data_IF_234288749613
#
_entry.id   IF_234288749613
#
_cell.length_a   1.000
_cell.length_b   1.000
_cell.length_c   1.000
_cell.angle_alpha   90.00
_cell.angle_beta   90.00
_cell.angle_gamma   90.00
#
_symmetry.space_group_name_H-M   'P 1'
#
loop_
_entity.id
_entity.type
_entity.pdbx_description
1 polymer ?
#
# COMPACT_ATOMS: atom_id res chain seq x y z
N UNK A 1 -5.69 21.18 2.50
CA UNK A 1 -4.12 21.19 2.65
C UNK A 1 -3.76 20.64 1.70
N UNK A 2 -4.12 19.34 0.69
CA UNK A 2 -3.51 18.94 -0.39
C UNK A 2 -3.42 19.62 -1.43
N UNK A 3 -4.41 20.46 -2.14
CA UNK A 3 -3.99 21.59 -2.93
C UNK A 3 -3.58 22.55 -2.60
N UNK A 4 -3.25 23.31 -1.41
CA UNK A 4 -2.34 24.20 -0.99
C UNK A 4 -0.99 23.64 -0.72
N UNK A 5 -0.48 22.70 -0.87
CA UNK A 5 0.34 21.78 -0.67
C UNK A 5 1.37 21.95 -1.93
N UNK A 6 0.12 21.27 -2.98
CA UNK A 6 0.57 20.95 -4.21
C UNK A 6 0.75 22.16 -4.88
N UNK A 7 -0.06 23.13 -5.26
CA UNK A 7 0.25 24.57 -5.67
C UNK A 7 1.09 25.48 -5.21
N UNK A 8 2.26 24.88 -4.11
CA UNK A 8 3.65 25.51 -3.60
C UNK A 8 4.65 24.46 -4.30
N UNK A 9 3.69 23.65 -5.20
CA UNK A 9 5.10 23.08 -5.91
C UNK A 9 6.37 22.58 -5.16
N UNK A 10 6.12 21.85 -3.84
CA UNK A 10 7.24 21.36 -3.54
C UNK A 10 7.86 20.33 -4.06
N UNK A 11 9.51 19.87 -3.40
CA UNK A 11 10.42 18.67 -4.14
C UNK A 11 9.31 17.55 -4.12
N UNK A 12 8.54 16.99 -3.12
CA UNK A 12 7.80 16.07 -3.03
C UNK A 12 6.18 16.01 -3.11
N UNK A 13 5.90 16.52 -4.12
CA UNK A 13 4.85 16.73 -4.72
C UNK A 13 3.92 15.76 -5.48
N UNK A 14 3.74 14.09 -4.98
CA UNK A 14 3.30 13.04 -5.77
C UNK A 14 2.18 12.83 -6.33
N UNK A 15 1.81 12.86 -7.24
CA UNK A 15 0.79 13.02 -8.25
C UNK A 15 0.56 14.94 -8.92
N UNK A 16 1.27 15.61 -8.19
CA UNK A 16 0.94 16.95 -8.19
C UNK A 16 -0.73 17.30 -8.43
N UNK A 17 -1.27 17.29 -7.28
CA UNK A 17 -3.17 17.45 -7.27
C UNK A 17 -3.18 19.21 -7.24
N UNK A 18 -2.72 20.34 -8.28
CA UNK A 18 -2.25 21.05 -8.51
C UNK A 18 -3.75 22.04 -8.65
N UNK A 19 -4.43 21.55 -9.48
CA UNK A 19 -5.94 21.47 -10.13
C UNK A 19 -7.14 21.02 -10.02
N UNK A 20 -8.11 20.82 -10.01
CA UNK A 20 -9.46 20.54 -9.99
C UNK A 20 -9.35 18.83 -10.36
N UNK A 21 -8.87 19.05 -11.71
CA UNK A 21 -8.49 17.57 -12.31
C UNK A 21 -7.50 16.45 -11.95
N UNK A 22 -6.38 17.09 -11.36
CA UNK A 22 -5.47 16.46 -11.16
C UNK A 22 -5.39 15.81 -9.56
N UNK A 23 -6.46 16.57 -8.87
CA UNK A 23 -6.95 16.46 -7.11
C UNK A 23 -7.83 15.42 -7.80
N UNK A 24 -8.79 15.39 -8.96
CA UNK A 24 -10.04 14.36 -8.70
C UNK A 24 -9.41 13.21 -9.14
N UNK A 25 -8.13 12.84 -10.03
CA UNK A 25 -7.87 12.10 -10.46
C UNK A 25 -6.64 11.23 -8.82
N UNK A 26 -6.42 12.11 -7.81
CA UNK A 26 -5.65 11.62 -6.85
C UNK A 26 -6.87 11.16 -5.84
N UNK A 27 -8.00 11.43 -5.33
CA UNK A 27 -8.89 11.30 -5.11
C UNK A 27 -9.20 10.19 -5.32
N UNK A 28 -9.37 9.52 -6.61
CA UNK A 28 -10.39 8.66 -7.00
C UNK A 28 -9.12 7.35 -7.49
N UNK A 29 -7.62 7.69 -6.77
CA UNK A 29 -6.87 6.42 -6.65
C UNK A 29 -6.52 6.51 -8.60
N UNK A 30 -6.67 6.75 -9.49
CA UNK A 30 -6.77 5.87 -10.63
C UNK A 30 -5.29 5.71 -11.02
N UNK A 31 -3.94 6.05 -10.66
CA UNK A 31 -3.30 5.36 -10.44
C UNK A 31 -2.61 4.32 -10.19
N UNK A 32 -3.39 4.16 -9.40
CA UNK A 32 -3.38 2.31 -9.23
C UNK A 32 -4.46 1.71 -9.75
N UNK A 33 -5.06 1.91 -10.96
CA UNK A 33 -6.02 1.04 -11.93
C UNK A 33 -7.11 0.72 -11.51
N UNK A 34 -7.53 0.04 -12.03
CA UNK A 34 -9.27 -0.26 -11.96
C UNK A 34 -8.98 -2.01 -11.22
N UNK A 35 -9.59 -2.23 -10.46
CA UNK A 35 -9.75 -3.46 -9.78
C UNK A 35 -11.48 -3.98 -9.78
N UNK A 36 -12.19 -5.37 -10.39
CA UNK A 36 -12.82 -5.44 -10.89
C UNK A 36 -13.68 -5.58 -9.13
N UNK A 37 -14.98 -5.36 -8.36
CA UNK A 37 -15.63 -5.60 -7.73
C UNK A 37 -16.57 -6.37 -7.59
N UNK A 38 -18.17 -5.68 -8.28
CA UNK A 38 -19.33 -6.96 -8.39
C UNK A 38 -18.98 -7.92 -9.06
N UNK A 39 -18.41 -7.18 -10.50
CA UNK A 39 -18.91 -8.06 -11.65
C UNK A 39 -17.31 -7.89 -12.78
N UNK A 40 -16.66 -8.64 -13.02
CA UNK A 40 -15.83 -8.17 -14.28
C UNK A 40 -14.45 -10.00 -14.51
N UNK A 41 -13.61 -9.76 -14.72
CA UNK A 41 -12.46 -10.50 -15.47
C UNK A 41 -11.42 -11.40 -13.96
N UNK A 42 -11.90 -12.99 -14.53
CA UNK A 42 -10.98 -13.09 -13.34
C UNK A 42 -9.62 -13.75 -14.22
N UNK A 43 -8.55 -14.05 -13.80
CA UNK A 43 -7.33 -14.89 -14.02
C UNK A 43 -7.82 -15.63 -15.62
N UNK A 44 -8.62 -16.37 -15.64
CA UNK A 44 -8.81 -16.98 -17.03
C UNK A 44 -9.60 -16.35 -18.15
N UNK A 45 -9.99 -14.91 -17.78
CA UNK A 45 -10.65 -14.02 -18.94
C UNK A 45 -9.47 -13.71 -19.78
N UNK A 46 -9.56 -13.68 -21.18
CA UNK A 46 -8.62 -12.81 -22.11
C UNK A 46 -10.26 -11.85 -22.80
N UNK A 47 -8.35 -11.08 -23.20
CA UNK A 47 -8.78 -9.57 -24.00
C UNK A 47 -9.57 -10.07 -24.84
N UNK A 48 -10.58 -9.92 -25.13
CA UNK A 48 -11.68 -9.98 -26.87
C UNK A 48 -11.32 -8.81 -27.74
N UNK A 49 -11.35 -7.37 -27.31
CA UNK A 49 -11.17 -6.33 -27.61
C UNK A 49 -10.94 -5.28 -26.98
N UNK A 50 -10.65 -4.12 -27.44
CA UNK A 50 -10.33 -2.58 -26.54
C UNK A 50 -11.58 -1.82 -27.17
N UNK A 51 -12.41 -1.58 -26.30
CA UNK A 51 -13.64 -0.23 -26.44
C UNK A 51 -12.94 1.22 -26.10
N UNK A 52 -13.36 2.39 -26.31
CA UNK A 52 -12.98 3.79 -26.27
C UNK A 52 -13.46 3.96 -25.03
N UNK A 53 -13.27 4.31 -24.11
CA UNK A 53 -14.42 4.77 -22.95
C UNK A 53 -14.20 6.63 -22.60
N UNK A 54 -13.50 7.17 -22.71
CA UNK A 54 -13.54 8.29 -21.85
C UNK A 54 -12.15 8.95 -22.53
N UNK A 55 -11.89 10.36 -23.18
CA UNK A 55 -11.19 11.11 -23.05
C UNK A 55 -10.28 11.89 -22.07
N UNK A 56 -9.34 11.26 -21.66
CA UNK A 56 -8.52 12.06 -21.06
C UNK A 56 -8.21 12.84 -20.84
N UNK A 57 -8.43 14.55 -19.90
CA UNK A 57 -8.63 15.60 -20.05
C UNK A 57 -7.29 15.83 -18.88
N UNK A 58 -6.34 16.77 -19.86
CA UNK A 58 -4.98 17.69 -18.77
C UNK A 58 -5.20 19.29 -18.82
N UNK A 59 -4.99 20.31 -18.16
CA UNK A 59 -4.24 21.36 -18.55
C UNK A 59 -2.94 21.68 -18.79
N UNK A 60 -4.00 22.38 -19.90
CA UNK A 60 -2.50 22.83 -20.77
C UNK A 60 -1.21 23.38 -20.12
N UNK A 61 0.23 23.08 -20.55
CA UNK A 61 1.03 23.71 -20.23
C UNK A 61 1.06 25.59 -20.47
N UNK A 62 1.26 26.25 -19.33
CA UNK A 62 1.47 27.86 -19.19
C UNK A 62 3.01 28.03 -19.79
N UNK A 63 2.65 29.18 -20.82
CA UNK A 63 4.05 29.89 -21.29
C UNK A 63 3.74 30.86 -20.07
N UNK A 64 2.82 31.61 -19.46
CA UNK A 64 2.87 33.06 -18.83
C UNK A 64 1.84 32.34 -17.50
N UNK A 65 2.29 32.37 -16.33
CA UNK A 65 0.77 32.29 -15.52
C UNK A 65 -0.32 32.98 -15.24
N UNK A 66 -0.35 33.94 -16.07
CA UNK A 66 -1.31 35.30 -16.24
C UNK A 66 -2.17 34.52 -17.28
N UNK A 67 -1.68 33.41 -18.15
CA UNK A 67 -2.73 32.81 -19.00
C UNK A 67 -3.80 31.85 -18.51
N UNK A 68 -5.22 32.15 -19.38
CA UNK A 68 -6.23 31.32 -18.99
C UNK A 68 -6.00 30.05 -18.65
N UNK A 69 -6.53 29.36 -17.95
CA UNK A 69 -6.31 28.20 -17.98
C UNK A 69 -7.28 27.48 -19.26
N UNK A 70 -6.61 26.62 -19.78
CA UNK A 70 -6.87 25.81 -20.84
C UNK A 70 -6.67 24.25 -20.58
N UNK A 71 -7.61 23.79 -21.07
CA UNK A 71 -7.48 21.99 -21.11
C UNK A 71 -7.63 21.48 -22.43
N UNK A 72 -6.79 20.56 -22.57
CA UNK A 72 -6.17 19.89 -23.50
C UNK A 72 -6.78 18.59 -23.56
N UNK A 73 -6.99 17.62 -24.48
CA UNK A 73 -7.24 16.08 -24.92
C UNK A 73 -6.01 15.49 -25.11
N UNK A 74 -5.87 14.53 -24.20
CA UNK A 74 -4.53 14.22 -24.20
C UNK A 74 -4.35 12.67 -25.02
N UNK A 75 -5.50 11.81 -24.99
CA UNK A 75 -5.64 10.51 -25.31
C UNK A 75 -6.95 10.43 -24.89
N UNK A 76 -7.90 9.24 -25.77
CA UNK A 76 -8.70 8.53 -25.44
C UNK A 76 -8.24 7.03 -24.78
N UNK A 77 -8.58 6.94 -23.41
CA UNK A 77 -8.36 6.13 -22.65
C UNK A 77 -9.06 4.37 -23.37
N UNK A 78 -8.71 3.43 -23.37
CA UNK A 78 -9.26 2.59 -23.94
C UNK A 78 -9.29 0.73 -22.87
N UNK A 79 -10.52 0.47 -22.80
CA UNK A 79 -10.90 -0.73 -21.77
C UNK A 79 -11.02 -1.37 -22.65
N UNK A 80 -10.11 -2.54 -22.19
CA UNK A 80 -9.89 -4.04 -22.34
C UNK A 80 -11.65 -4.99 -22.58
N UNK A 81 -11.66 -5.29 -23.04
CA UNK A 81 -13.42 -6.62 -22.85
C UNK A 81 -13.09 -7.60 -22.52
N UNK A 82 -13.19 -8.34 -21.91
CA UNK A 82 -12.75 -9.92 -21.73
C UNK A 82 -14.03 -10.26 -21.70
N UNK A 83 -13.46 -11.82 -22.08
CA UNK A 83 -14.20 -12.94 -22.29
C UNK A 83 -14.97 -13.58 -20.07
N UNK A 84 -15.56 -14.29 -20.31
CA UNK A 84 -15.96 -15.30 -19.14
C UNK A 84 -16.18 -14.25 -17.85
N UNK A 85 -16.44 -13.02 -17.98
CA UNK A 85 -16.55 -12.32 -16.77
C UNK A 85 -17.67 -12.88 -15.95
N UNK A 86 -16.97 -12.70 -14.41
CA UNK A 86 -17.61 -13.51 -13.19
C UNK A 86 -18.83 -12.14 -12.29
N UNK A 87 -19.59 -12.68 -11.40
CA UNK A 87 -20.00 -12.05 -10.34
C UNK A 87 -19.11 -12.29 -9.29
N UNK A 88 -18.83 -11.15 -8.64
CA UNK A 88 -18.23 -11.11 -7.21
C UNK A 88 -16.87 -11.40 -7.72
N UNK A 89 -15.38 -11.18 -8.40
CA UNK A 89 -14.31 -11.30 -9.18
C UNK A 89 -13.54 -11.11 -7.88
N UNK A 90 -12.83 -12.13 -7.17
CA UNK A 90 -11.80 -11.86 -6.21
C UNK A 90 -10.18 -12.57 -6.43
N UNK A 91 -10.41 -13.49 -7.91
CA UNK A 91 -9.02 -13.71 -8.10
C UNK A 91 -9.24 -13.23 -9.33
N UNK A 92 -8.80 -12.24 -9.85
CA UNK A 92 -8.80 -11.39 -11.35
C UNK A 92 -7.42 -11.24 -11.71
N UNK A 93 -6.19 -11.38 -10.76
CA UNK A 93 -4.96 -11.01 -11.57
C UNK A 93 -4.44 -11.89 -12.42
N UNK A 94 -3.90 -12.27 -13.15
CA UNK A 94 -3.29 -13.23 -14.40
C UNK A 94 -1.53 -13.27 -13.93
N UNK A 95 -1.34 -12.78 -12.50
CA UNK A 95 0.67 -13.39 -12.34
C UNK A 95 0.47 -14.65 -11.84
N UNK A 96 1.67 -15.26 -12.13
CA UNK A 96 1.95 -16.72 -11.70
C UNK A 96 1.57 -16.93 -10.60
N UNK A 97 2.50 -15.91 -9.67
CA UNK A 97 2.25 -16.43 -7.87
C UNK A 97 0.87 -15.99 -7.54
N UNK A 98 -0.22 -15.00 -8.33
CA UNK A 98 -0.95 -14.87 -7.38
C UNK A 98 -1.89 -16.23 -7.83
N UNK A 99 -1.87 -16.82 -9.15
CA UNK A 99 -2.46 -17.95 -9.33
C UNK A 99 -2.57 -18.65 -8.32
N UNK A 100 -0.83 -19.16 -8.36
CA UNK A 100 -0.87 -20.06 -7.28
C UNK A 100 -1.37 -20.28 -6.27
N UNK A 101 -1.07 -18.59 -5.41
CA UNK A 101 -1.83 -18.81 -4.50
C UNK A 101 -3.10 -18.56 -4.45
N UNK A 102 -4.16 -18.13 -5.32
CA UNK A 102 -5.60 -18.61 -5.63
C UNK A 102 -6.01 -19.59 -5.14
N UNK A 103 -5.08 -20.67 -5.92
CA UNK A 103 -5.42 -21.85 -5.97
C UNK A 103 -5.38 -22.76 -4.84
N UNK A 104 -4.14 -22.00 -4.12
CA UNK A 104 -4.11 -22.37 -2.26
C UNK A 104 -5.54 -22.44 -1.78
N UNK A 105 -5.70 -20.81 -1.42
CA UNK A 105 -6.75 -20.46 -1.16
C UNK A 105 -8.27 -21.05 -1.04
N UNK A 106 -8.39 -20.77 -2.34
CA UNK A 106 -9.23 -22.00 -2.88
C UNK A 106 -9.82 -23.49 -2.88
N UNK A 107 -8.98 -24.00 -2.37
CA UNK A 107 -8.56 -25.64 -2.24
C UNK A 107 -8.98 -26.43 -3.64
N UNK A 108 -7.91 -25.63 -4.51
CA UNK A 108 -7.85 -25.86 -6.20
C UNK A 108 -6.58 -26.66 -6.77
N UNK A 109 -6.18 -27.66 -7.32
CA UNK A 109 -5.10 -28.00 -7.83
C UNK A 109 -4.22 -27.10 -7.79
N UNK A 110 -3.09 -26.94 -7.87
CA UNK A 110 -1.92 -26.12 -8.12
C UNK A 110 -1.70 -26.37 -9.71
N UNK A 111 -1.37 -25.34 -10.32
CA UNK A 111 -1.67 -24.96 -11.64
C UNK A 111 -2.55 -24.92 -12.57
N UNK A 112 -4.18 -25.09 -12.19
CA UNK A 112 -5.12 -24.78 -12.55
C UNK A 112 -5.55 -23.73 -13.08
N UNK A 113 -5.61 -23.36 -13.98
CA UNK A 113 -6.13 -22.13 -15.07
C UNK A 113 -7.87 -21.85 -15.28
N UNK A 114 -8.80 -23.03 -14.92
CA UNK A 114 -10.25 -22.65 -15.39
C UNK A 114 -10.81 -21.40 -14.68
N UNK A 115 -11.45 -21.44 -15.16
CA UNK A 115 -12.42 -20.06 -14.32
C UNK A 115 -12.81 -20.15 -12.75
N UNK A 116 -12.55 -19.54 -12.10
CA UNK A 116 -12.57 -19.60 -10.75
C UNK A 116 -14.66 -19.25 -10.88
N UNK A 117 -15.48 -20.30 -10.21
CA UNK A 117 -16.42 -20.36 -9.73
C UNK A 117 -17.27 -18.84 -8.83
N UNK A 118 -18.47 -18.91 -8.58
CA UNK A 118 -18.53 -17.82 -7.62
C UNK A 118 -18.00 -18.58 -5.61
N UNK A 119 -18.28 -20.01 -5.83
CA UNK A 119 -17.76 -20.92 -4.65
C UNK A 119 -16.74 -20.15 -4.53
N UNK A 120 -15.55 -20.24 -5.01
CA UNK A 120 -14.50 -20.32 -5.02
C UNK A 120 -14.21 -18.87 -4.52
N UNK A 121 -14.49 -17.99 -5.50
CA UNK A 121 -14.10 -16.73 -5.21
C UNK A 121 -14.95 -15.86 -3.73
N UNK A 122 -15.65 -16.77 -3.18
CA UNK A 122 -16.33 -16.44 -1.77
C UNK A 122 -15.51 -17.07 -0.91
N UNK A 123 -14.83 -18.66 -0.77
CA UNK A 123 -13.88 -19.20 -0.33
C UNK A 123 -12.54 -17.90 -0.13
N UNK A 124 -12.07 -17.93 -1.28
CA UNK A 124 -11.13 -16.44 -1.52
C UNK A 124 -11.12 -15.49 -0.50
N UNK A 125 -12.36 -14.72 -0.84
CA UNK A 125 -12.65 -13.66 0.06
C UNK A 125 -12.63 -13.93 1.49
N UNK A 126 -13.90 -14.61 2.11
CA UNK A 126 -13.83 -15.37 3.64
C UNK A 126 -12.50 -15.58 4.17
N UNK A 127 -11.65 -16.57 3.44
CA UNK A 127 -10.36 -17.30 3.71
C UNK A 127 -9.79 -16.42 3.53
N UNK A 128 -9.16 -15.30 2.58
CA UNK A 128 -8.07 -14.80 3.18
C UNK A 128 -8.25 -14.02 2.64
N UNK A 129 -9.39 -12.72 1.93
CA UNK A 129 -9.21 -11.47 2.52
C UNK A 129 -9.59 -10.92 3.74
N UNK A 130 -11.03 -11.46 4.52
CA UNK A 130 -11.58 -11.29 5.72
C UNK A 130 -10.98 -12.24 6.76
N UNK A 131 -10.71 -13.28 6.46
CA UNK A 131 -10.32 -13.52 7.82
C UNK A 131 -8.74 -13.80 7.93
N UNK A 132 -7.67 -13.85 7.12
CA UNK A 132 -6.38 -14.00 7.49
C UNK A 132 -6.30 -12.29 7.02
N UNK A 133 -6.49 -12.12 6.49
CA UNK A 133 -5.81 -10.36 6.37
C UNK A 133 -6.63 -9.55 7.18
N UNK A 134 -7.66 -9.43 7.60
CA UNK A 134 -8.28 -7.97 8.83
C UNK A 134 -8.70 -8.83 9.77
N UNK A 135 -9.53 -10.47 10.24
CA UNK A 135 -9.50 -10.65 11.23
C UNK A 135 -8.22 -11.22 12.23
N UNK A 136 -7.39 -12.00 11.66
CA UNK A 136 -6.29 -12.28 11.79
C UNK A 136 -5.64 -10.92 12.58
N UNK A 137 -5.34 -9.80 11.83
CA UNK A 137 -4.42 -8.15 12.22
C UNK A 137 -5.54 -8.28 13.34
N UNK A 138 -6.83 -7.83 13.72
CA UNK A 138 -8.06 -7.16 14.40
C UNK A 138 -7.36 -8.35 15.58
N UNK A 139 -7.15 -9.30 15.67
CA UNK A 139 -7.00 -10.26 16.66
C UNK A 139 -5.66 -9.85 17.39
N UNK A 140 -4.97 -9.47 16.04
CA UNK A 140 -3.60 -9.16 16.79
C UNK A 140 -3.58 -7.71 17.63
N UNK A 141 -4.28 -6.73 17.55
CA UNK A 141 -4.48 -5.46 17.83
C UNK A 141 -5.15 -5.70 19.49
N UNK A 142 -5.73 -6.74 19.80
CA UNK A 142 -7.11 -6.96 20.88
C UNK A 142 -6.61 -8.16 21.87
N UNK A 143 -6.17 -9.14 20.83
CA UNK A 143 -6.40 -10.59 21.63
C UNK A 143 -4.95 -11.06 21.68
N UNK A 144 -4.20 -11.38 20.93
CA UNK A 144 -2.65 -11.35 20.85
C UNK A 144 -1.85 -11.83 19.68
N UNK A 145 -0.78 -12.00 19.43
CA UNK A 145 0.77 -11.78 18.44
C UNK A 145 1.09 -13.04 18.80
N UNK A 146 1.24 -13.96 18.14
CA UNK A 146 2.10 -15.47 18.19
C UNK A 146 3.66 -14.96 17.66
N UNK A 147 3.77 -14.18 16.68
CA UNK A 147 5.14 -13.98 16.11
C UNK A 147 5.01 -13.45 15.35
N UNK A 148 5.96 -12.02 14.43
CA UNK A 148 5.67 -11.23 13.32
C UNK A 148 6.73 -11.58 12.22
N UNK A 149 6.90 -13.37 12.33
CA UNK A 149 7.20 -13.94 11.18
C UNK A 149 5.93 -13.55 9.98
N UNK A 150 6.24 -13.30 8.57
CA UNK A 150 5.48 -13.15 7.66
C UNK A 150 4.32 -14.35 7.24
N UNK A 151 3.14 -14.14 7.45
CA UNK A 151 2.38 -15.56 7.51
C UNK A 151 1.97 -15.99 5.91
N UNK A 152 1.96 -17.44 5.98
CA UNK A 152 1.75 -18.17 4.96
C UNK A 152 0.10 -18.79 4.91
N UNK A 153 -0.46 -18.57 6.21
CA UNK A 153 -1.46 -19.19 6.56
C UNK A 153 -1.22 -20.29 7.18
N UNK A 154 -0.27 -20.75 7.58
CA UNK A 154 0.39 -21.97 8.32
C UNK A 154 -0.02 -21.92 9.85
N UNK A 155 0.00 -22.45 10.93
CA UNK A 155 -0.35 -22.33 12.76
C UNK A 155 0.99 -21.72 13.56
N UNK A 156 1.91 -21.49 12.55
CA UNK A 156 3.82 -21.42 13.22
C UNK A 156 3.73 -20.25 12.86
N UNK A 157 3.51 -19.20 12.03
CA UNK A 157 3.58 -18.12 11.54
C UNK A 157 2.63 -17.22 11.41
N UNK A 158 2.51 -15.82 12.29
CA UNK A 158 1.86 -14.68 11.98
C UNK A 158 0.48 -15.36 12.60
N UNK A 159 0.45 -16.15 13.55
CA UNK A 159 -0.92 -16.80 14.28
C UNK A 159 -1.43 -15.82 15.24
N UNK A 160 -2.26 -15.89 15.66
CA UNK A 160 -3.25 -15.10 16.97
C UNK A 160 -2.22 -16.08 18.25
N UNK A 161 -1.97 -15.40 18.91
CA UNK A 161 -1.62 -16.06 20.78
C UNK A 161 -2.58 -15.41 21.77
N UNK A 162 -3.40 -15.68 22.61
CA UNK A 162 -4.06 -15.38 23.14
C UNK A 162 -3.57 -15.20 24.90
N UNK A 163 -2.30 -16.00 25.44
CA UNK A 163 -1.28 -16.23 26.10
C UNK A 163 -2.03 -16.95 27.28
N UNK A 164 -3.34 -17.77 26.77
CA UNK A 164 -4.29 -18.99 27.47
C UNK A 164 -3.97 -19.70 26.99
N UNK A 165 -3.02 -20.85 28.02
CA UNK A 165 -2.40 -22.16 26.80
C UNK A 165 -3.83 -23.07 26.64
N UNK A 166 -4.53 -23.26 27.24
CA UNK A 166 -5.57 -24.38 26.87
C UNK A 166 -6.38 -23.57 25.79
N UNK A 167 -6.31 -22.61 25.24
CA UNK A 167 -6.82 -21.83 23.94
C UNK A 167 -6.05 -22.14 22.94
N UNK A 168 -4.47 -21.76 23.34
CA UNK A 168 -3.81 -21.94 22.45
C UNK A 168 -2.96 -22.54 21.72
N UNK A 169 -2.91 -23.91 22.77
CA UNK A 169 -3.09 -25.25 22.46
C UNK A 169 -3.73 -25.94 21.38
N UNK A 170 -4.81 -25.50 21.78
CA UNK A 170 -5.91 -25.79 20.36
C UNK A 170 -5.81 -25.30 19.22
N UNK A 171 -5.78 -24.00 19.16
CA UNK A 171 -5.59 -23.29 17.76
C UNK A 171 -3.77 -23.45 17.15
N UNK A 172 -3.14 -23.36 17.94
CA UNK A 172 -1.86 -23.18 17.21
C UNK A 172 -1.08 -24.29 17.43
N UNK A 173 -1.61 -25.45 18.20
CA UNK A 173 -0.54 -26.54 18.95
C UNK A 173 -0.07 -26.50 20.50
N UNK A 174 0.93 -27.38 20.35
CA UNK A 174 1.52 -26.88 21.78
C UNK A 174 3.27 -26.26 21.44
N UNK A 175 3.54 -25.78 21.89
CA UNK A 175 4.63 -24.61 21.47
C UNK A 175 5.97 -25.71 22.16
N UNK A 176 5.89 -26.65 22.87
CA UNK A 176 6.90 -27.10 23.42
C UNK A 176 8.34 -27.95 22.57
N UNK A 177 8.19 -27.96 21.03
CA UNK A 177 8.82 -28.51 19.96
C UNK A 177 8.94 -27.30 19.38
N UNK A 178 8.59 -26.24 19.32
CA UNK A 178 8.80 -24.58 18.54
C UNK A 178 10.21 -24.62 18.48
N UNK A 179 11.31 -24.38 17.35
CA UNK A 179 12.09 -23.49 17.49
C UNK A 179 12.67 -22.26 18.68
N UNK A 180 13.75 -22.28 19.26
CA UNK A 180 13.58 -20.50 19.52
C UNK A 180 13.80 -19.66 18.91
N UNK A 181 13.57 -19.77 17.91
CA UNK A 181 13.83 -18.42 16.87
C UNK A 181 12.07 -18.01 16.51
N UNK A 182 11.26 -18.81 17.29
CA UNK A 182 9.66 -18.80 16.88
C UNK A 182 9.10 -18.61 18.65
N UNK A 183 9.62 -19.07 19.49
CA UNK A 183 9.44 -18.74 20.59
C UNK A 183 9.86 -17.53 21.76
N UNK A 184 11.23 -17.26 21.32
CA UNK A 184 11.53 -15.85 21.53
C UNK A 184 11.37 -14.66 20.40
N UNK A 185 10.42 -15.01 19.54
CA UNK A 185 10.07 -14.29 18.57
C UNK A 185 9.76 -12.95 19.75
N UNK A 186 10.60 -11.41 19.27
CA UNK A 186 9.91 -9.96 20.10
C UNK A 186 8.42 -9.44 19.71
N UNK A 187 8.18 -10.30 18.71
CA UNK A 187 6.75 -9.59 17.84
C UNK A 187 5.97 -10.99 18.91
N UNK A 188 6.18 -12.15 19.91
CA UNK A 188 5.33 -12.44 20.55
C UNK A 188 4.50 -11.38 21.56
N UNK A 189 2.88 -11.15 21.25
CA UNK A 189 2.20 -10.52 22.29
C UNK A 189 1.10 -11.04 22.89
N UNK A 190 0.76 -11.02 23.96
CA UNK A 190 -0.30 -11.76 24.77
C UNK A 190 -1.32 -10.95 25.75
N UNK A 191 -2.16 -10.56 24.94
CA UNK A 191 -3.34 -9.13 26.13
C UNK A 191 -4.47 -10.16 26.89
N UNK A 192 -4.25 -11.61 26.73
CA UNK A 192 -5.24 -12.51 27.63
C UNK A 192 -6.99 -12.49 27.21
N UNK A 193 -7.26 -12.07 26.00
CA UNK A 193 -8.62 -11.58 25.60
C UNK A 193 -8.95 -10.08 26.72
N UNK A 194 -8.31 -9.22 26.96
CA UNK A 194 -8.49 -8.18 28.09
C UNK A 194 -9.30 -7.20 27.31
N UNK A 195 -8.66 -6.32 26.53
CA UNK A 195 -8.89 -5.65 25.35
C UNK A 195 -10.45 -5.88 24.78
N UNK A 196 -9.99 -7.07 23.92
CA UNK A 196 -11.32 -7.98 23.16
C UNK A 196 -13.00 -7.85 24.05
N UNK A 197 -12.55 -8.51 25.40
CA UNK A 197 -14.03 -8.74 26.16
C UNK A 197 -14.17 -7.28 26.93
N UNK A 198 -13.67 -5.98 27.00
CA UNK A 198 -13.82 -4.79 27.38
C UNK A 198 -14.86 -4.18 25.87
N UNK A 199 -14.45 -4.07 24.79
CA UNK A 199 -15.07 -4.37 23.58
C UNK A 199 -16.18 -4.61 23.46
N UNK A 200 -16.59 -5.99 23.56
CA UNK A 200 -17.36 -6.44 23.53
C UNK A 200 -18.78 -6.21 24.20
N UNK A 201 -17.94 -5.84 25.75
CA UNK A 201 -18.53 -5.57 27.20
C UNK A 201 -19.28 -4.00 26.57
N UNK A 202 -18.15 -3.11 25.98
CA UNK A 202 -18.71 -1.70 25.28
C UNK A 202 -19.95 -2.07 24.18
N UNK A 203 -19.89 -2.87 23.53
CA UNK A 203 -20.78 -3.02 22.38
C UNK A 203 -22.12 -3.67 23.48
N UNK A 204 -22.22 -4.45 24.01
CA UNK A 204 -23.56 -4.52 25.10
C UNK A 204 -23.73 -3.27 25.58
N UNK A 205 -23.27 -2.78 26.53
CA UNK A 205 -23.80 -1.56 27.44
C UNK A 205 -24.12 -0.60 26.58
N UNK A 206 -23.89 -0.73 24.96
CA UNK A 206 -23.96 0.59 24.10
C UNK A 206 -25.76 0.09 23.93
N UNK A 207 -25.74 -1.31 23.53
CA UNK A 207 -27.04 -1.63 22.87
C UNK A 207 -28.14 -1.94 24.12
N UNK A 208 -27.77 -1.98 25.49
CA UNK A 208 -28.40 -1.97 26.86
C UNK A 208 -29.37 -0.48 27.00
N UNK A 209 -28.63 0.51 26.50
CA UNK A 209 -29.09 2.10 26.53
C UNK A 209 -30.02 2.29 25.78
N UNK A 210 -30.86 1.57 25.53
CA UNK A 210 -32.32 2.11 24.89
C UNK A 210 -32.07 2.56 23.05
N UNK A 211 -32.98 3.53 23.19
CA UNK A 211 -33.07 3.67 21.45
C UNK A 211 -31.79 4.32 21.22
N UNK A 212 -31.45 5.85 22.19
CA UNK A 212 -30.18 6.68 21.98
C UNK A 212 -29.02 5.42 22.08
N UNK A 213 -29.14 4.74 22.63
CA UNK A 213 -27.76 3.50 22.53
C UNK A 213 -27.59 2.76 21.50
N UNK A 214 -28.76 2.30 20.93
CA UNK A 214 -28.79 1.88 19.25
C UNK A 214 -28.41 3.19 18.16
N UNK A 215 -29.21 3.87 18.56
CA UNK A 215 -28.58 4.88 17.50
C UNK A 215 -27.28 5.29 17.50
N UNK A 216 -26.13 5.58 18.73
CA UNK A 216 -25.35 5.49 18.68
C UNK A 216 -24.15 4.49 18.48
N UNK A 217 -24.54 2.70 19.14
CA UNK A 217 -23.66 2.08 18.41
C UNK A 217 -23.54 1.74 16.64
N UNK A 218 -24.84 2.20 15.85
CA UNK A 218 -24.97 2.59 14.71
C UNK A 218 -23.42 2.98 14.02
N UNK A 219 -23.92 4.34 15.01
CA UNK A 219 -22.50 5.33 14.04
C UNK A 219 -21.10 4.87 14.55
N UNK A 220 -20.56 3.63 15.74
CA UNK A 220 -20.07 3.21 15.84
C UNK A 220 -19.45 2.40 14.80
N UNK A 221 -20.70 1.50 14.60
CA UNK A 221 -20.63 -0.25 13.99
C UNK A 221 -20.41 0.97 12.47
N UNK A 222 -20.62 1.66 11.98
CA UNK A 222 -20.59 2.04 10.58
C UNK A 222 -19.39 2.54 10.80
N UNK A 223 -18.55 3.31 11.59
CA UNK A 223 -17.53 3.78 11.37
C UNK A 223 -16.27 2.39 11.24
N UNK A 224 -16.57 1.37 12.12
CA UNK A 224 -16.04 0.04 12.13
C UNK A 224 -16.25 -0.46 11.25
N UNK A 225 -16.97 -1.26 10.61
CA UNK A 225 -17.60 -1.64 8.85
C UNK A 225 -16.81 -0.27 7.70
N UNK A 226 -16.91 0.29 7.84
CA UNK A 226 -16.75 1.69 6.49
C UNK A 226 -15.00 1.85 6.44
N UNK A 227 -14.36 1.83 7.90
CA UNK A 227 -13.17 1.81 7.54
C UNK A 227 -11.85 0.73 7.62
N UNK A 228 -12.69 -0.50 7.85
CA UNK A 228 -12.35 -1.99 7.78
C UNK A 228 -12.85 -2.52 7.00
N UNK A 229 -13.77 -3.69 7.08
CA UNK A 229 -13.85 -4.80 6.48
C UNK A 229 -14.56 -4.37 4.74
N UNK A 230 -14.80 -2.92 4.65
CA UNK A 230 -15.97 -2.50 3.41
C UNK A 230 -14.47 -1.61 2.74
N UNK A 231 -13.48 -1.36 2.97
CA UNK A 231 -11.94 -1.28 2.82
C UNK A 231 -11.35 -2.29 2.15
N UNK A 232 -11.47 -3.67 2.92
CA UNK A 232 -10.95 -5.04 2.34
C UNK A 232 -11.64 -5.14 1.18
N UNK A 233 -12.91 -5.35 1.13
CA UNK A 233 -13.90 -5.32 -0.23
C UNK A 233 -13.60 -4.87 -1.54
N UNK A 234 -13.72 -3.47 -0.93
CA UNK A 234 -13.01 -1.89 -2.07
C UNK A 234 -11.46 -2.35 -2.57
N UNK A 235 -10.36 -2.19 -1.60
CA UNK A 235 -8.96 -2.97 -2.17
C UNK A 235 -8.99 -3.98 -2.89
N UNK A 236 -10.05 -4.98 -2.59
CA UNK A 236 -9.93 -6.35 -3.89
C UNK A 236 -8.20 -7.03 -3.79
N UNK A 237 -7.76 -6.82 -2.71
CA UNK A 237 -5.90 -7.08 -2.65
C UNK A 237 -5.96 -8.33 -2.99
N UNK A 238 -4.75 -8.69 -4.26
CA UNK A 238 -4.23 -9.66 -4.45
C UNK A 238 -3.51 -10.49 -2.97
N UNK A 239 -3.08 -11.83 -2.84
CA UNK A 239 -2.50 -12.43 -2.47
C UNK A 239 -1.01 -12.13 -2.95
N UNK A 240 0.11 -12.65 -1.76
CA UNK A 240 1.48 -12.50 -2.14
C UNK A 240 1.86 -11.13 -2.00
N UNK A 241 1.30 -10.04 -0.98
CA UNK A 241 2.03 -8.66 -0.97
C UNK A 241 3.00 -9.11 0.29
N UNK A 242 4.24 -8.08 -0.69
CA UNK A 242 5.70 -7.89 0.03
C UNK A 242 5.48 -7.13 1.59
N UNK A 243 4.48 -7.03 2.30
CA UNK A 243 4.27 -6.31 3.56
C UNK A 243 2.93 -6.67 3.77
N UNK A 244 2.55 -6.92 5.00
CA UNK A 244 1.44 -6.42 6.00
C UNK A 244 0.82 -5.13 5.29
N UNK A 245 -0.42 -5.05 5.34
CA UNK A 245 -0.68 -3.89 5.16
C UNK A 245 -2.02 -2.85 5.90
N UNK A 246 -2.14 -3.84 7.30
CA UNK A 246 -2.95 -3.31 8.59
C UNK A 246 -3.37 -1.64 8.43
N UNK A 247 -2.47 -0.82 7.85
CA UNK A 247 -2.70 0.21 8.18
C UNK A 247 -3.86 1.16 7.43
N UNK A 248 -4.03 -0.25 6.37
CA UNK A 248 -5.21 0.59 5.55
C UNK A 248 -6.89 0.30 6.52
N UNK A 249 -6.89 -0.50 7.49
CA UNK A 249 -8.29 -0.56 8.53
C UNK A 249 -7.72 -0.30 9.75
N UNK A 250 -6.59 0.37 10.22
CA UNK A 250 -6.61 1.09 11.27
C UNK A 250 -7.49 1.79 11.90
N UNK A 251 -8.40 2.37 10.92
CA UNK A 251 -9.76 3.35 11.38
C UNK A 251 -10.62 2.62 12.08
N UNK A 252 -10.90 1.24 11.50
CA UNK A 252 -11.58 0.15 12.16
C UNK A 252 -11.21 -0.05 13.87
N UNK A 253 -9.89 -0.49 13.97
CA UNK A 253 -9.42 -0.21 15.15
C UNK A 253 -9.76 0.77 16.23
N UNK A 254 -9.19 2.30 15.57
CA UNK A 254 -9.63 2.96 16.22
C UNK A 254 -11.14 3.00 17.14
N UNK A 255 -12.23 2.40 15.98
CA UNK A 255 -13.59 2.25 16.17
C UNK A 255 -13.86 1.30 16.84
N UNK A 256 -13.48 0.82 17.13
CA UNK A 256 -13.05 -0.74 17.94
C UNK A 256 -12.79 -0.26 19.68
N UNK A 257 -11.60 0.98 19.23
CA UNK A 257 -11.63 1.04 21.02
C UNK A 257 -12.52 2.24 22.02
N UNK A 258 -13.04 2.70 20.62
CA UNK A 258 -14.14 3.37 21.42
C UNK A 258 -15.07 2.46 22.39
N UNK A 259 -15.38 1.01 21.66
CA UNK A 259 -16.62 0.13 22.26
C UNK A 259 -15.19 0.00 23.52
N UNK A 260 -14.04 -0.46 23.63
CA UNK A 260 -12.79 -0.68 25.01
C UNK A 260 -13.43 0.49 25.89
N UNK A 261 -13.16 1.65 25.40
CA UNK A 261 -13.54 2.62 26.27
C UNK A 261 -14.81 2.36 26.95
N UNK A 262 -15.79 2.22 26.06
CA UNK A 262 -17.71 2.14 26.31
C UNK A 262 -17.55 0.78 28.08
N UNK A 263 -16.74 -0.39 27.55
CA UNK A 263 -16.64 -1.43 28.02
C UNK A 263 -16.37 -1.15 29.53
N UNK A 264 -15.75 -0.03 30.03
CA UNK A 264 -15.53 0.28 31.51
C UNK A 264 -16.77 0.89 32.47
N UNK A 265 -17.08 1.52 31.14
CA UNK A 265 -18.86 2.37 31.33
C UNK A 265 -19.32 0.87 32.17
N UNK A 266 -19.40 -0.61 30.86
CA UNK A 266 -20.29 -1.54 31.28
C UNK A 266 -19.79 -2.24 32.26
N UNK A 267 -18.15 -1.92 32.69
CA UNK A 267 -18.11 -3.12 33.75
C UNK A 267 -18.71 -2.67 35.26
N UNK A 268 -18.53 -1.27 35.31
CA UNK A 268 -19.13 -0.20 36.42
C UNK A 268 -20.76 -0.56 36.27
N UNK A 269 -21.29 -0.97 35.41
CA UNK A 269 -22.57 -1.00 35.61
C UNK A 269 -23.03 -2.76 36.20
N UNK A 270 -22.21 -3.48 35.61
CA UNK A 270 -21.86 -5.18 35.57
C UNK A 270 -21.71 -5.05 37.50
N UNK A 271 -20.66 -4.38 37.73
CA UNK A 271 -20.45 -4.78 39.35
C UNK A 271 -21.51 -4.17 39.87
N UNK A 272 -22.15 -3.31 39.65
CA UNK A 272 -23.21 -2.74 40.76
C UNK A 272 -24.22 -3.56 40.32
N UNK A 273 -24.65 -4.55 39.18
CA UNK A 273 -25.70 -5.66 39.72
C UNK A 273 -25.63 -6.61 40.53
N UNK A 274 -24.14 -6.78 40.51
CA UNK A 274 -23.42 -7.40 41.56
C UNK A 274 -23.29 -7.26 43.28
N UNK A 275 -23.66 -5.94 43.31
CA UNK A 275 -24.07 -5.50 44.62
C UNK A 275 -23.32 -4.94 45.15
N UNK A 276 -21.95 -4.25 44.26
CA UNK A 276 -20.94 -4.17 45.00
C UNK A 276 -21.22 -1.99 44.76
N UNK A 277 -20.73 -1.48 45.83
CA UNK A 277 -20.94 0.09 46.47
C UNK A 277 -20.32 0.62 44.82
N UNK A 278 -20.95 1.78 44.67
CA UNK A 278 -21.06 2.58 43.48
C UNK A 278 -19.12 3.47 43.55
N UNK A 279 -18.65 3.01 44.56
CA UNK A 279 -17.11 3.84 44.88
C UNK A 279 -16.09 2.70 44.85
N UNK A 280 -16.37 1.44 45.03
CA UNK A 280 -15.99 0.35 45.06
C UNK A 280 -15.77 -0.28 43.37
N UNK A 281 -17.07 -0.21 43.03
CA UNK A 281 -17.31 -0.15 41.51
C UNK A 281 -16.52 0.60 40.57
N UNK A 282 -16.77 2.09 41.27
CA UNK A 282 -15.53 3.07 40.41
C UNK A 282 -14.06 2.73 40.20
N UNK A 283 -14.11 2.31 41.38
CA UNK A 283 -12.42 1.74 41.41
C UNK A 283 -11.55 1.17 40.56
N UNK A 284 -12.83 0.00 41.01
CA UNK A 284 -12.17 -1.17 40.11
C UNK A 284 -12.31 -0.69 38.66
N UNK A 285 -13.23 0.28 38.01
CA UNK A 285 -13.29 0.34 36.81
C UNK A 285 -12.24 1.27 36.44
N UNK A 286 -11.68 2.16 37.09
CA UNK A 286 -10.56 3.45 36.90
C UNK A 286 -8.90 2.36 37.02
N UNK A 287 -8.87 1.33 37.57
CA UNK A 287 -7.76 0.53 37.67
C UNK A 287 -8.32 -0.67 36.55
N UNK A 288 -9.10 -1.12 35.91
CA UNK A 288 -9.09 -1.94 35.24
C UNK A 288 -8.63 -0.67 33.49
N UNK A 289 -9.22 0.04 33.41
CA UNK A 289 -9.01 1.33 32.50
C UNK A 289 -7.34 1.47 32.44
N UNK A 290 -6.58 1.68 33.54
CA UNK A 290 -5.23 1.93 33.48
C UNK A 290 -4.40 0.31 33.18
N UNK A 291 -4.87 -0.28 34.18
CA UNK A 291 -3.84 -1.83 34.13
C UNK A 291 -3.66 -2.68 32.37
N UNK A 292 -5.10 -2.64 31.93
CA UNK A 292 -4.85 -2.79 30.41
C UNK A 292 -4.00 -2.39 29.24
N UNK A 293 -4.35 -0.76 29.43
CA UNK A 293 -3.14 -0.06 28.61
C UNK A 293 -1.68 -0.31 28.61
N UNK A 294 -1.19 -0.22 30.49
CA UNK A 294 -0.29 -0.89 30.54
C UNK A 294 0.43 -2.17 30.05
N UNK A 295 -0.29 -3.20 30.41
CA UNK A 295 0.09 -4.12 29.83
C UNK A 295 0.27 -4.51 28.54
N UNK A 296 -0.87 -3.60 27.81
CA UNK A 296 -0.02 -4.11 26.34
C UNK A 296 0.90 -3.06 26.04
N UNK A 297 1.32 -2.02 26.53
CA UNK A 297 2.42 -0.76 26.49
C UNK A 297 3.86 -2.13 26.62
N UNK A 298 3.56 -2.68 27.93
CA UNK A 298 4.94 -3.39 28.26
C UNK A 298 4.93 -4.55 27.39
N UNK A 299 3.95 -5.50 26.58
CA UNK A 299 4.37 -6.10 25.67
C UNK A 299 4.31 -5.78 24.68
N UNK A 300 3.87 -4.74 24.32
CA UNK A 300 4.59 -3.90 22.74
C UNK A 300 5.86 -3.18 23.03
N UNK A 301 6.56 -3.05 24.17
CA UNK A 301 7.06 -2.16 24.07
C UNK A 301 8.54 -2.42 23.03
N UNK A 302 8.87 -3.48 23.35
CA UNK A 302 10.48 -3.98 22.71
C UNK A 302 10.55 -4.19 20.80
N UNK A 303 8.89 -4.98 20.39
CA UNK A 303 9.13 -5.09 19.34
C UNK A 303 8.57 -3.12 18.62
N UNK A 304 8.30 -2.36 19.14
CA UNK A 304 8.13 -0.77 18.93
C UNK A 304 8.98 -0.22 19.20
N UNK A 305 10.36 -0.43 19.93
CA UNK A 305 11.48 0.50 20.05
C UNK A 305 12.03 0.37 18.55
N UNK A 306 12.37 1.65 18.23
CA UNK A 306 13.14 2.21 17.17
C UNK A 306 14.57 2.12 17.01
N UNK A 307 14.62 2.86 18.03
CA UNK A 307 15.73 3.74 18.49
C UNK A 307 17.30 3.33 18.17
N UNK A 308 17.56 2.30 17.95
CA UNK A 308 18.58 1.60 17.54
C UNK A 308 18.43 1.23 15.80
N UNK A 309 17.17 1.29 15.33
CA UNK A 309 17.23 0.95 13.77
C UNK A 309 17.13 2.44 12.84
N UNK A 310 18.91 1.85 12.54
CA UNK A 310 19.41 3.34 11.38
C UNK A 310 19.81 3.12 10.27
N UNK A 311 19.59 1.87 9.79
CA UNK A 311 19.83 1.41 8.60
C UNK A 311 19.14 1.87 7.38
N UNK A 312 18.09 2.29 7.48
CA UNK A 312 17.43 3.29 6.48
C UNK A 312 18.24 4.23 6.08
N UNK A 313 18.79 5.08 7.50
CA UNK A 313 19.48 6.09 7.20
C UNK A 313 20.65 6.15 7.03
N UNK A 314 21.73 4.89 7.38
CA UNK A 314 22.83 5.00 6.90
C UNK A 314 23.04 4.24 5.82
N UNK A 315 21.88 3.29 4.97
CA UNK A 315 21.83 3.60 3.39
C UNK A 315 21.69 4.50 2.61
N UNK A 316 20.58 5.60 3.28
CA UNK A 316 20.43 6.83 2.14
C UNK A 316 21.80 7.59 2.15
N UNK A 317 22.30 7.78 3.46
CA UNK A 317 23.93 8.66 3.65
C UNK A 317 25.01 8.10 2.82
N UNK A 318 25.15 6.59 2.61
CA UNK A 318 26.07 6.07 1.97
C UNK A 318 26.51 6.15 0.14
N UNK A 319 24.65 5.79 0.31
CA UNK A 319 24.16 6.02 -1.68
C UNK A 319 24.90 7.66 -1.36
N UNK A 320 24.61 8.36 -1.02
CA UNK A 320 24.42 9.94 -1.34
C UNK A 320 25.93 10.31 -1.48
N UNK A 321 26.49 9.90 -0.54
CA UNK A 321 27.87 11.04 -0.11
C UNK A 321 29.36 10.21 -0.83
N UNK A 322 28.82 9.23 -1.63
CA UNK A 322 29.86 8.33 -2.66
C UNK A 322 29.42 8.92 -4.34
N UNK A 323 28.51 9.58 -4.15
CA UNK A 323 28.26 10.18 -5.79
C UNK A 323 29.33 11.57 -5.99
N UNK A 324 29.77 11.82 -7.59
CA UNK A 324 29.84 12.97 -7.86
C UNK A 324 28.79 14.30 -7.39
N UNK A 325 29.76 15.29 -7.57
CA UNK A 325 28.92 16.68 -7.36
C UNK A 325 27.80 16.60 -8.26
N UNK A 326 26.89 17.42 -8.62
CA UNK A 326 25.55 17.18 -9.13
C UNK A 326 25.10 15.99 -10.08
N UNK A 327 25.50 14.66 -8.97
CA UNK A 327 25.11 13.78 -9.64
C UNK A 327 23.82 13.61 -10.57
N UNK A 328 23.05 12.76 -11.12
CA UNK A 328 21.48 11.73 -10.90
C UNK A 328 21.63 10.37 -10.71
N UNK A 329 21.33 9.55 -9.70
CA UNK A 329 21.62 8.62 -9.31
C UNK A 329 19.66 7.94 -9.57
N UNK A 330 20.05 6.84 -10.26
CA UNK A 330 18.63 6.10 -10.70
C UNK A 330 18.54 5.00 -9.51
N UNK A 331 17.23 4.74 -9.10
CA UNK A 331 17.00 4.24 -7.93
C UNK A 331 15.54 2.99 -8.93
N UNK A 332 15.02 2.65 -7.78
CA UNK A 332 13.79 1.41 -8.49
C UNK A 332 13.34 0.91 -7.24
N UNK A 333 11.67 1.99 -6.84
CA UNK A 333 10.61 1.45 -6.25
C UNK A 333 10.87 2.39 -4.34
N UNK A 334 9.71 2.13 -3.84
CA UNK A 334 10.01 2.87 -2.68
C UNK A 334 11.23 2.77 -1.94
N UNK A 335 11.64 0.91 -1.28
CA UNK A 335 12.34 0.92 -0.54
C UNK A 335 13.65 1.69 -1.14
N UNK A 336 14.37 2.22 -2.06
CA UNK A 336 15.44 2.21 -2.24
C UNK A 336 15.32 3.98 -2.41
N UNK A 337 14.40 4.51 -2.64
CA UNK A 337 14.60 5.96 -2.97
C UNK A 337 13.72 6.98 -1.43
N UNK A 338 12.93 6.20 -0.44
CA UNK A 338 12.79 7.08 0.23
C UNK A 338 13.75 7.28 1.50
N UNK A 339 14.70 6.47 1.85
CA UNK A 339 15.85 6.45 2.91
C UNK A 339 16.40 7.79 2.22
N UNK A 340 16.97 7.46 0.94
CA UNK A 340 17.85 8.89 0.15
C UNK A 340 16.72 10.34 0.31
N UNK A 341 15.60 10.33 -0.13
CA UNK A 341 14.80 11.59 0.33
C UNK A 341 14.93 11.59 1.62
N UNK A 342 14.86 10.77 2.45
CA UNK A 342 15.16 11.13 4.15
C UNK A 342 16.33 11.84 4.53
N UNK A 343 17.50 11.43 3.91
CA UNK A 343 18.91 11.90 4.13
C UNK A 343 18.88 13.83 3.40
N UNK A 344 18.50 13.70 2.35
CA UNK A 344 18.22 14.95 1.91
C UNK A 344 17.17 15.86 2.18
N UNK A 345 16.16 15.65 2.62
CA UNK A 345 15.01 16.35 3.16
C UNK A 345 15.31 16.70 4.72
N UNK A 346 15.51 15.46 5.47
CA UNK A 346 15.97 15.89 6.92
C UNK A 346 17.32 15.92 7.21
N UNK A 347 17.80 15.56 6.75
CA UNK A 347 19.64 15.51 7.19
C UNK A 347 20.11 16.60 6.71
N UNK A 348 19.82 17.13 5.25
CA UNK A 348 20.41 17.66 4.43
C UNK A 348 21.50 17.20 3.61
N UNK A 349 21.78 16.08 3.57
CA UNK A 349 22.84 14.97 3.42
C UNK A 349 22.68 15.12 1.85
N UNK A 350 23.83 15.86 0.66
CA UNK A 350 23.81 15.92 -0.70
C UNK A 350 22.82 16.23 -1.44
N UNK A 351 22.12 17.47 -1.12
CA UNK A 351 20.83 18.32 -1.74
C UNK A 351 21.25 18.50 -3.35
N UNK A 352 23.21 18.54 -3.87
CA UNK A 352 23.07 18.82 -4.96
C UNK A 352 22.83 17.46 -5.85
N UNK A 353 22.37 16.26 -5.34
CA UNK A 353 22.46 14.99 -6.44
C UNK A 353 20.58 14.85 -6.54
N UNK A 354 20.35 14.64 -7.96
CA UNK A 354 19.25 14.51 -8.33
C UNK A 354 18.95 13.00 -7.97
N UNK A 355 18.02 12.26 -7.67
CA UNK A 355 17.00 11.57 -6.80
C UNK A 355 16.11 10.76 -8.12
N UNK A 356 16.45 10.42 -8.64
CA UNK A 356 15.54 9.44 -9.91
C UNK A 356 14.70 8.31 -10.13
N UNK A 357 13.54 8.03 -9.34
CA UNK A 357 13.08 6.72 -8.97
C UNK A 357 12.64 6.25 -10.46
N UNK A 358 12.77 5.26 -11.12
CA UNK A 358 12.64 4.41 -12.50
C UNK A 358 11.38 4.45 -12.66
N UNK A 359 10.64 4.11 -11.71
CA UNK A 359 9.10 3.44 -10.86
C UNK A 359 8.33 4.88 -11.23
N UNK A 360 8.74 6.12 -10.78
CA UNK A 360 7.93 7.10 -10.82
C UNK A 360 7.74 7.51 -12.88
N UNK A 361 9.05 7.71 -12.95
CA UNK A 361 9.23 8.57 -14.50
C UNK A 361 8.15 7.54 -15.36
N UNK A 362 7.59 6.35 -15.02
CA UNK A 362 6.52 6.18 -15.58
C UNK A 362 5.23 6.72 -15.64
N UNK A 363 5.42 8.17 -14.40
CA UNK A 363 4.01 8.90 -14.45
C UNK A 363 4.75 10.42 -14.94
N UNK A 364 3.24 10.90 -15.56
CA UNK A 364 3.48 12.32 -16.06
C UNK A 364 4.46 13.42 -15.23
N UNK A 365 3.45 13.76 -14.04
CA UNK A 365 3.84 14.46 -12.81
C UNK A 365 5.68 14.59 -12.13
N UNK A 366 6.02 12.93 -12.80
CA UNK A 366 7.26 12.73 -12.24
C UNK A 366 8.24 13.28 -12.98
N UNK A 367 8.07 12.89 -14.01
CA UNK A 367 8.47 13.45 -15.52
C UNK A 367 9.12 14.96 -15.17
N UNK A 368 7.86 15.72 -15.39
CA UNK A 368 7.81 17.23 -15.18
C UNK A 368 8.36 17.57 -14.23
N UNK A 369 8.38 17.20 -13.16
CA UNK A 369 9.07 17.69 -12.02
C UNK A 369 10.47 17.64 -11.95
N UNK A 370 11.15 15.84 -12.81
CA UNK A 370 12.41 16.02 -13.20
C UNK A 370 12.77 16.84 -13.82
N UNK A 371 12.31 18.16 -14.56
CA UNK A 371 12.94 19.22 -15.52
C UNK A 371 12.95 20.49 -14.33
N UNK A 372 12.32 20.39 -13.16
CA UNK A 372 12.52 21.20 -11.85
C UNK A 372 13.89 21.03 -11.38
N UNK A 373 14.45 22.42 -11.20
CA UNK A 373 15.66 22.39 -9.56
C UNK A 373 14.67 21.82 -8.47
N UNK A 374 15.73 20.99 -7.94
CA UNK A 374 14.86 20.13 -6.92
C UNK A 374 16.40 21.00 -6.18
N UNK A 375 16.37 21.90 -5.09
CA UNK A 375 17.42 22.38 -4.07
C UNK A 375 18.41 22.48 -5.05
N UNK A 376 19.73 22.25 -4.18
CA UNK A 376 20.51 22.88 -5.11
C UNK A 376 21.19 21.56 -6.31
N UNK A 377 20.19 20.92 -6.77
CA UNK A 377 20.17 19.47 -7.66
C UNK A 377 20.11 20.23 -9.28
N UNK A 378 20.75 20.20 -10.22
CA UNK A 378 20.30 20.50 -11.30
C UNK A 378 19.11 19.98 -11.89
N UNK A 379 17.95 20.25 -13.04
CA UNK A 379 17.24 19.86 -13.57
C UNK A 379 17.71 18.60 -14.56
N UNK A 380 16.82 17.19 -14.59
CA UNK A 380 17.42 16.54 -15.50
C UNK A 380 17.50 17.22 -17.24
N UNK A 381 18.54 16.97 -17.26
CA UNK A 381 18.80 17.49 -19.01
C UNK A 381 18.12 16.38 -20.28
N UNK A 382 16.47 16.67 -19.95
CA UNK A 382 15.53 16.11 -20.88
C UNK A 382 14.80 17.73 -21.20
N UNK A 383 14.13 17.54 -23.08
CA UNK A 383 13.70 18.53 -23.29
C UNK A 383 12.11 18.61 -23.96
N UNK A 384 11.55 17.36 -22.96
CA UNK A 384 10.32 16.87 -23.73
C UNK A 384 9.21 17.36 -22.49
N UNK A 385 8.22 18.21 -22.64
CA UNK A 385 6.90 18.20 -21.77
C UNK A 385 6.31 16.36 -21.65
N UNK A 386 5.72 16.55 -20.85
CA UNK A 386 5.28 15.46 -20.89
C UNK A 386 3.81 15.11 -22.24
N UNK A 387 2.90 16.11 -22.17
CA UNK A 387 2.27 15.85 -23.48
C UNK A 387 2.86 15.33 -24.82
N UNK A 388 4.16 15.83 -25.34
CA UNK A 388 4.52 15.68 -26.43
C UNK A 388 5.42 14.20 -26.23
N UNK A 389 5.81 13.88 -25.13
CA UNK A 389 6.40 12.84 -24.53
C UNK A 389 5.46 11.40 -24.96
N UNK A 390 4.75 11.47 -24.10
CA UNK A 390 3.78 10.12 -23.60
C UNK A 390 2.92 9.99 -25.15
N UNK A 391 2.09 11.38 -25.55
CA UNK A 391 1.07 11.20 -26.18
C UNK A 391 0.98 11.16 -27.70
N UNK A 392 2.06 11.78 -28.06
CA UNK A 392 2.36 12.17 -29.79
C UNK A 392 3.40 11.37 -30.03
N UNK A 393 4.50 11.11 -29.30
CA UNK A 393 5.48 10.40 -29.72
C UNK A 393 5.71 9.31 -28.61
N UNK A 394 4.95 8.22 -28.54
CA UNK A 394 5.36 6.79 -28.17
C UNK A 394 6.73 6.55 -28.34
N UNK A 395 7.50 6.17 -27.84
CA UNK A 395 8.85 5.28 -27.95
C UNK A 395 8.06 3.83 -28.32
N UNK A 396 8.23 2.79 -29.23
CA UNK A 396 8.09 1.15 -29.15
C UNK A 396 9.40 0.77 -29.38
N UNK A 397 9.92 -0.76 -28.49
CA UNK A 397 11.06 -1.01 -28.72
C UNK A 397 10.66 -2.30 -30.25
N UNK A 398 11.60 -2.78 -30.88
CA UNK A 398 11.62 -3.82 -31.96
C UNK A 398 12.18 -4.67 -31.07
N UNK A 399 11.03 -6.00 -31.09
CA UNK A 399 11.23 -6.97 -30.08
C UNK A 399 12.50 -8.04 -30.19
N UNK A 400 13.40 -8.00 -31.38
CA UNK A 400 14.78 -8.81 -32.05
C UNK A 400 15.00 -7.69 -32.53
N UNK A 401 16.39 -7.16 -32.47
CA UNK A 401 17.83 -6.41 -33.19
C UNK A 401 18.61 -6.54 -32.39
N UNK A 402 20.11 -6.56 -33.49
CA UNK A 402 21.05 -6.52 -32.94
C UNK A 402 21.79 -5.30 -32.28
N UNK A 403 22.86 -5.58 -31.87
CA UNK A 403 23.46 -4.30 -30.72
C UNK A 403 23.54 -2.95 -31.27
N UNK A 404 22.93 -2.11 -30.87
CA UNK A 404 23.40 -0.51 -31.92
C UNK A 404 23.62 0.18 -30.91
N UNK A 405 24.51 1.13 -30.73
CA UNK A 405 25.30 2.04 -30.09
C UNK A 405 24.06 3.20 -30.13
N UNK A 406 24.08 3.37 -28.88
CA UNK A 406 22.82 4.67 -28.67
C UNK A 406 22.58 5.60 -29.74
N UNK A 407 23.49 6.21 -29.97
CA UNK A 407 23.41 7.72 -30.96
C UNK A 407 22.71 7.28 -32.22
N UNK A 408 23.18 6.34 -32.37
CA UNK A 408 22.51 5.35 -33.90
C UNK A 408 21.25 4.95 -33.87
N UNK A 409 20.92 4.16 -32.59
CA UNK A 409 19.43 3.92 -32.31
C UNK A 409 18.53 5.78 -32.10
N UNK A 410 19.29 6.40 -31.17
CA UNK A 410 18.16 7.68 -31.03
C UNK A 410 18.26 8.41 -32.41
N UNK A 411 19.38 8.08 -33.00
CA UNK A 411 19.11 9.13 -34.50
C UNK A 411 18.21 7.89 -35.87
N UNK A 412 17.95 7.26 -35.15
CA UNK A 412 17.24 6.51 -36.50
C UNK A 412 16.01 6.76 -35.69
N UNK A 413 15.52 6.28 -34.78
CA UNK A 413 13.98 7.04 -33.65
C UNK A 413 13.89 8.12 -34.09
N UNK A 414 14.76 9.33 -34.26
CA UNK A 414 14.24 10.47 -34.75
C UNK A 414 14.02 10.60 -36.07
N UNK A 415 14.62 10.21 -36.87
CA UNK A 415 14.52 10.27 -38.50
C UNK A 415 13.61 9.29 -39.03
N UNK A 416 12.87 8.75 -38.37
CA UNK A 416 11.48 7.32 -38.56
C UNK A 416 10.82 7.77 -38.65
N UNK A 417 9.92 8.77 -38.59
CA UNK A 417 8.66 9.13 -38.16
C UNK A 417 7.26 8.56 -38.65
N UNK A 418 7.52 6.81 -38.94
CA UNK A 418 6.47 5.96 -39.30
C UNK A 418 5.43 5.79 -38.51
N UNK A 419 4.30 5.96 -38.88
CA UNK A 419 2.85 5.72 -37.97
C UNK A 419 2.57 6.37 -37.13
N UNK A 420 3.36 7.78 -36.30
CA UNK A 420 3.17 8.13 -35.28
C UNK A 420 3.79 7.90 -34.22
N UNK A 421 4.29 6.92 -34.47
CA UNK A 421 5.45 6.45 -33.34
C UNK A 421 6.93 6.44 -33.33
N UNK A 422 8.10 6.94 -32.66
CA UNK A 422 9.26 6.79 -33.19
C UNK A 422 9.58 5.12 -32.33
N UNK A 423 10.13 4.40 -33.39
CA UNK A 423 10.45 3.08 -33.15
C UNK A 423 12.03 3.48 -33.09
N UNK A 424 12.21 2.52 -31.96
CA UNK A 424 14.60 2.40 -31.62
C UNK A 424 13.95 0.80 -31.98
N UNK A 425 15.35 0.91 -33.11
CA UNK A 425 15.54 -0.34 -33.74
C UNK A 425 16.24 -1.65 -33.11
N UNK A 426 16.66 -1.69 -31.48
CA UNK A 426 16.69 -2.70 -30.56
C UNK A 426 16.26 -2.36 -29.30
N UNK A 427 16.00 -3.51 -28.47
CA UNK A 427 16.38 -3.45 -27.24
C UNK A 427 17.71 -3.63 -26.65
N UNK A 428 18.39 -4.01 -27.33
CA UNK A 428 20.27 -4.12 -26.91
C UNK A 428 21.13 -2.96 -27.20
N UNK A 429 21.37 -1.68 -26.65
CA UNK A 429 21.22 -1.04 -26.92
C UNK A 429 23.08 -0.39 -25.96
N UNK A 430 24.16 -0.20 -26.96
CA UNK A 430 25.66 0.36 -26.23
C UNK A 430 25.41 1.39 -25.92
N UNK A 431 26.10 1.94 -24.88
CA UNK A 431 26.33 3.03 -24.55
C UNK A 431 27.86 3.24 -24.57
N UNK A 432 28.40 4.24 -25.75
CA UNK A 432 29.91 4.37 -25.21
C UNK A 432 30.14 5.45 -24.46
N UNK A 433 30.94 4.46 -23.80
CA UNK A 433 31.42 5.15 -22.29
C UNK A 433 32.55 6.12 -23.01
N UNK A 434 32.87 7.36 -23.07
CA UNK A 434 33.76 8.28 -23.05
C UNK A 434 35.16 7.86 -21.69
N UNK A 435 36.30 7.46 -22.70
CA UNK A 435 37.22 6.97 -21.68
C UNK A 435 37.69 8.16 -20.86
N UNK A 436 37.11 9.34 -21.30
CA UNK A 436 37.59 10.67 -20.39
C UNK A 436 36.82 11.44 -18.91
N UNK A 437 35.93 10.14 -19.25
CA UNK A 437 34.50 10.58 -17.53
C UNK A 437 35.00 9.36 -16.94
N UNK A 438 35.32 7.80 -17.37
CA UNK A 438 35.58 6.57 -16.81
C UNK A 438 36.58 7.62 -15.29
N UNK A 439 36.09 7.80 -13.94
CA UNK A 439 36.43 8.07 -13.01
C UNK A 439 37.79 6.73 -12.29
N UNK A 440 37.72 5.15 -13.17
CA UNK A 440 38.72 4.78 -12.78
C UNK A 440 39.32 4.22 -14.18
N UNK A 441 40.15 5.02 -14.13
CA UNK A 441 41.76 4.68 -15.27
C UNK A 441 42.43 3.17 -14.94
N UNK A 442 42.01 2.76 -15.78
CA UNK A 442 42.81 1.68 -15.97
C UNK A 442 41.88 0.57 -16.80
#
# INVERSE_FOLDING_TARGET
VILIRSVADTPMNENSPNNALSLKKYLNREQYGDRPLLYGQTFASKVVRYESKKKVISAAPKSNPNEPDRYIELYTEEKPVYTNQTLFPRAYSSDPNHIASYNSWMGRSEGDLSQPTLVENLKFFFGYQVNYMYWRYFAWNFIGRQNDLYGDGSNIRGGVSTGLPFIDNLVLGSGDDLPDEITNNKGHNVYYLLPFILGILGIVFQLMRGARGVQSFWVVFFLFFMTGLAIVMYINQTPGQPRERDYAYAGSFYAFAIWIGMGIAGLYYLLQRLKLSPMVSAAIGAVVAVLIPLQMAGQNWDDHDRSGRTVASDFGYNFLIGCQPNAIIFDFGDNDTFPLWYAQEIEGVRPDVLVANLSYLGGEWYVDQMQQQLYDAPPMPHRYMTPDFYYKNPLSFVQEGALLPLDKALEFAVQSPGYGQSVLPSHQLLLPLDRALSPLGG
#
